data_IF_722926691738
#
_entry.id   IF_722926691738
#
_cell.length_a   1.000
_cell.length_b   1.000
_cell.length_c   1.000
_cell.angle_alpha   90.00
_cell.angle_beta   90.00
_cell.angle_gamma   90.00
#
_symmetry.space_group_name_H-M   'P 1'
#
loop_
_entity.id
_entity.type
_entity.pdbx_description
1 polymer ?
#
# COMPACT_ATOMS: atom_id res chain seq x y z
N UNK A 1 -7.21 -46.40 38.48
CA UNK A 1 -6.01 -44.76 39.23
C UNK A 1 -6.12 -44.42 37.89
N UNK A 2 -7.28 -43.24 37.22
CA UNK A 2 -7.31 -42.16 36.38
C UNK A 2 -6.28 -41.50 36.17
N UNK A 3 -4.96 -41.39 35.38
CA UNK A 3 -4.03 -40.59 35.40
C UNK A 3 -4.69 -39.12 35.30
N UNK A 4 -4.47 -38.07 36.28
CA UNK A 4 -4.91 -36.70 35.94
C UNK A 4 -3.69 -36.03 35.33
N UNK A 5 -4.15 -36.02 34.08
CA UNK A 5 -3.55 -34.93 32.80
C UNK A 5 -3.09 -33.53 33.44
N UNK A 6 -1.76 -33.39 32.81
CA UNK A 6 -1.46 -31.66 33.24
C UNK A 6 -3.08 -30.75 32.86
N UNK A 7 -3.29 -30.31 33.99
CA UNK A 7 -4.73 -28.95 33.67
C UNK A 7 -4.04 -27.89 33.56
N UNK A 8 -4.13 -27.80 31.94
CA UNK A 8 -3.74 -26.17 31.41
C UNK A 8 -4.92 -25.40 32.03
N UNK A 9 -4.67 -23.81 31.81
CA UNK A 9 -5.50 -22.97 32.55
C UNK A 9 -5.77 -22.34 30.83
N UNK A 10 -6.92 -21.60 30.98
CA UNK A 10 -7.28 -20.98 29.53
C UNK A 10 -5.93 -19.99 29.12
N UNK A 11 -5.50 -19.70 30.02
CA UNK A 11 -4.27 -18.20 29.75
C UNK A 11 -2.72 -19.42 29.15
N UNK A 12 -3.00 -20.64 29.85
CA UNK A 12 -1.66 -21.80 29.25
C UNK A 12 -2.25 -21.87 27.89
N UNK A 13 -3.32 -22.18 27.45
CA UNK A 13 -3.61 -22.54 26.28
C UNK A 13 -3.53 -21.43 25.01
N UNK A 14 -3.78 -20.52 25.39
CA UNK A 14 -3.70 -19.02 24.88
C UNK A 14 -1.71 -18.61 24.45
N UNK A 15 -1.18 -18.80 25.40
CA UNK A 15 0.38 -18.94 25.24
C UNK A 15 0.56 -20.01 24.17
N UNK A 16 0.52 -21.21 24.14
CA UNK A 16 1.16 -22.53 23.62
C UNK A 16 0.34 -21.45 22.07
N UNK A 17 -1.38 -21.12 21.98
CA UNK A 17 -2.06 -20.87 20.65
C UNK A 17 -0.91 -19.24 20.18
N UNK A 18 -0.29 -18.71 20.92
CA UNK A 18 0.45 -17.60 20.03
C UNK A 18 1.90 -18.19 19.94
N UNK A 19 2.62 -19.02 20.53
CA UNK A 19 3.82 -19.85 20.06
C UNK A 19 3.67 -20.89 18.43
N UNK A 20 2.95 -21.20 18.71
CA UNK A 20 1.80 -22.02 17.05
C UNK A 20 1.94 -21.27 16.52
N UNK A 21 1.22 -19.57 16.53
CA UNK A 21 1.57 -18.83 15.40
C UNK A 21 2.31 -18.15 14.89
N UNK A 22 3.17 -18.06 16.09
CA UNK A 22 4.20 -17.76 15.90
C UNK A 22 5.57 -18.40 15.01
N UNK A 23 5.16 -19.90 15.28
CA UNK A 23 5.88 -20.58 13.90
C UNK A 23 4.88 -21.15 12.81
N UNK A 24 3.87 -20.41 12.87
CA UNK A 24 2.67 -21.01 11.43
C UNK A 24 2.08 -22.32 11.75
N UNK A 25 2.38 -22.51 12.20
CA UNK A 25 1.48 -23.78 12.75
C UNK A 25 0.28 -23.53 13.07
N UNK A 26 -0.77 -23.33 12.15
CA UNK A 26 -1.98 -22.62 12.37
C UNK A 26 -3.27 -23.54 12.87
N UNK A 27 -3.06 -24.84 12.07
CA UNK A 27 -3.74 -25.80 12.60
C UNK A 27 -4.22 -26.31 14.09
N UNK A 28 -2.51 -26.04 14.40
CA UNK A 28 -2.08 -26.64 16.34
C UNK A 28 -2.46 -25.41 17.15
N UNK A 29 -2.72 -23.95 16.31
CA UNK A 29 -2.97 -22.93 17.27
C UNK A 29 -4.48 -22.80 17.35
N UNK A 30 -5.16 -23.70 16.26
CA UNK A 30 -6.63 -23.59 16.28
C UNK A 30 -6.88 -24.76 17.14
N UNK A 31 -6.50 -26.11 17.40
CA UNK A 31 -6.83 -26.91 18.61
C UNK A 31 -6.67 -26.49 19.90
N UNK A 32 -5.61 -25.53 20.44
CA UNK A 32 -5.40 -24.70 21.55
C UNK A 32 -6.24 -23.90 21.80
N UNK A 33 -6.61 -22.69 20.37
CA UNK A 33 -7.90 -21.81 20.80
C UNK A 33 -9.51 -21.95 21.08
N UNK A 34 -9.67 -23.44 20.27
CA UNK A 34 -10.98 -24.17 20.61
C UNK A 34 -10.96 -24.37 21.72
N UNK A 35 -9.57 -25.10 22.47
CA UNK A 35 -9.67 -25.92 24.26
C UNK A 35 -10.14 -24.73 24.56
N UNK A 36 -9.74 -23.65 24.74
CA UNK A 36 -9.60 -22.67 25.47
C UNK A 36 -11.44 -21.73 25.84
N UNK A 37 -11.15 -21.64 24.51
CA UNK A 37 -12.92 -21.67 24.04
C UNK A 37 -13.92 -22.62 24.77
N UNK A 38 -13.82 -23.79 24.36
CA UNK A 38 -14.13 -24.84 25.41
C UNK A 38 -14.42 -24.84 27.05
N UNK A 39 -13.42 -24.36 27.41
CA UNK A 39 -13.23 -24.19 29.05
C UNK A 39 -14.04 -22.95 29.30
N UNK A 40 -13.82 -22.01 28.45
CA UNK A 40 -14.78 -20.42 28.53
C UNK A 40 -15.41 -19.89 27.09
N UNK A 41 -16.58 -20.08 26.94
CA UNK A 41 -17.21 -19.80 25.65
C UNK A 41 -16.53 -18.19 25.58
N UNK A 42 -16.71 -17.07 26.41
CA UNK A 42 -16.57 -15.91 26.77
C UNK A 42 -15.75 -15.19 26.55
N UNK A 43 -14.64 -15.61 27.16
CA UNK A 43 -13.24 -15.74 27.12
C UNK A 43 -12.50 -15.07 25.87
N UNK A 44 -12.38 -13.40 25.67
CA UNK A 44 -12.29 -12.29 24.82
C UNK A 44 -10.54 -12.91 24.02
N UNK A 45 -9.94 -12.76 24.75
CA UNK A 45 -8.54 -13.31 24.76
C UNK A 45 -8.59 -14.32 23.64
N UNK A 46 -9.81 -15.49 24.04
CA UNK A 46 -9.16 -16.80 23.17
C UNK A 46 -9.99 -16.72 21.71
N UNK A 47 -11.29 -15.73 22.20
CA UNK A 47 -11.97 -15.35 20.43
C UNK A 47 -10.84 -14.99 19.87
N UNK A 48 -10.42 -13.81 19.97
CA UNK A 48 -9.30 -12.82 19.44
C UNK A 48 -8.60 -13.73 18.61
N UNK A 49 -7.72 -15.15 19.47
CA UNK A 49 -6.81 -15.93 18.85
C UNK A 49 -7.44 -16.79 18.00
N UNK A 50 -8.58 -17.01 18.48
CA UNK A 50 -9.48 -17.93 16.85
C UNK A 50 -9.86 -17.45 16.14
N UNK A 51 -9.89 -16.39 16.01
CA UNK A 51 -10.25 -15.31 14.82
C UNK A 51 -9.41 -15.16 14.12
N UNK A 52 -8.32 -14.87 14.91
CA UNK A 52 -7.03 -14.61 14.48
C UNK A 52 -6.44 -15.82 13.22
N UNK A 53 -6.87 -17.44 13.93
CA UNK A 53 -6.31 -18.35 13.92
C UNK A 53 -7.07 -18.70 11.94
N UNK A 54 -8.51 -18.71 12.81
CA UNK A 54 -9.20 -18.73 11.37
C UNK A 54 -9.26 -18.04 9.90
N UNK A 55 -8.39 -16.90 10.18
CA UNK A 55 -8.40 -16.30 9.11
C UNK A 55 -7.18 -16.29 8.25
N UNK A 56 -6.11 -16.93 8.84
CA UNK A 56 -4.80 -17.40 8.69
C UNK A 56 -5.20 -18.93 7.60
N UNK A 57 -5.94 -19.48 8.46
CA UNK A 57 -6.50 -20.79 8.16
C UNK A 57 -7.80 -20.97 6.97
N UNK A 58 -8.32 -19.80 6.67
CA UNK A 58 -9.25 -19.19 5.33
C UNK A 58 -10.93 -20.01 6.10
N UNK A 59 -11.24 -19.85 7.28
CA UNK A 59 -12.09 -20.55 7.86
C UNK A 59 -13.20 -19.28 8.26
N UNK A 60 -14.08 -18.99 7.32
CA UNK A 60 -14.49 -17.96 7.03
C UNK A 60 -16.12 -17.92 8.18
N UNK A 61 -16.67 -18.89 8.02
CA UNK A 61 -18.42 -19.08 8.32
C UNK A 61 -18.67 -19.37 9.57
N UNK A 62 -17.26 -19.91 10.32
CA UNK A 62 -17.18 -20.49 11.88
C UNK A 62 -16.55 -19.25 12.62
N UNK A 63 -16.00 -18.06 11.90
CA UNK A 63 -15.96 -16.96 12.88
C UNK A 63 -17.06 -16.24 12.90
N UNK A 64 -17.97 -16.23 12.19
CA UNK A 64 -19.34 -15.05 12.35
C UNK A 64 -19.87 -15.69 13.58
N UNK A 65 -20.30 -16.58 14.21
CA UNK A 65 -20.88 -17.37 15.40
C UNK A 65 -20.61 -16.75 16.81
N UNK A 66 -19.17 -16.03 16.76
CA UNK A 66 -18.57 -16.19 18.15
C UNK A 66 -18.71 -14.48 18.23
N UNK A 67 -19.63 -14.00 19.07
CA UNK A 67 -20.50 -12.82 20.30
C UNK A 67 -20.63 -11.80 19.38
N UNK A 68 -21.14 -11.39 18.58
CA UNK A 68 -21.42 -10.46 17.33
C UNK A 68 -21.38 -8.81 17.72
N UNK A 69 -21.75 -8.92 19.32
CA UNK A 69 -21.03 -7.63 19.92
C UNK A 69 -19.90 -7.06 20.48
N UNK A 70 -19.06 -8.05 20.29
CA UNK A 70 -17.54 -7.56 20.95
C UNK A 70 -16.64 -8.03 19.76
N UNK A 71 -15.42 -7.48 20.32
CA UNK A 71 -14.17 -7.79 19.01
C UNK A 71 -14.33 -7.13 17.76
N UNK A 72 -13.61 -5.82 17.48
CA UNK A 72 -13.80 -5.16 16.34
C UNK A 72 -13.25 -6.14 15.44
N UNK A 73 -11.86 -6.37 15.59
CA UNK A 73 -11.02 -6.92 14.64
C UNK A 73 -11.04 -7.36 13.18
N UNK A 74 -12.76 -8.88 13.88
CA UNK A 74 -13.51 -9.61 13.19
C UNK A 74 -14.14 -8.94 11.54
N UNK A 75 -14.76 -7.79 12.03
CA UNK A 75 -15.50 -7.17 11.21
C UNK A 75 -14.56 -6.45 10.44
N UNK A 76 -13.53 -5.85 10.71
CA UNK A 76 -12.14 -5.30 9.93
C UNK A 76 -11.61 -6.52 8.58
N UNK A 77 -11.46 -7.48 9.35
CA UNK A 77 -11.10 -8.53 8.20
C UNK A 77 -12.11 -8.94 7.54
N UNK A 78 -13.40 -9.33 8.01
CA UNK A 78 -14.73 -9.66 6.65
C UNK A 78 -14.75 -7.87 6.02
N UNK A 79 -14.66 -7.37 6.34
CA UNK A 79 -14.73 -6.24 5.47
C UNK A 79 -13.38 -6.14 4.37
N UNK A 80 -12.43 -6.38 4.94
CA UNK A 80 -10.98 -6.34 3.76
C UNK A 80 -11.56 -7.79 2.66
N UNK A 81 -11.88 -8.66 3.03
CA UNK A 81 -12.41 -9.89 2.36
C UNK A 81 -13.57 -10.15 1.56
N UNK A 82 -14.96 -8.91 1.99
CA UNK A 82 -15.71 -8.93 0.94
C UNK A 82 -15.94 -7.57 0.13
N UNK A 83 -16.75 -7.77 -0.53
CA UNK A 83 -16.58 -6.69 -1.81
C UNK A 83 -17.95 -5.94 -1.63
N UNK A 84 -17.93 -4.66 -2.17
CA UNK A 84 -19.10 -3.76 -2.90
C UNK A 84 -19.80 -3.10 -1.18
N UNK A 85 -21.14 -3.34 -1.20
CA UNK A 85 -21.97 -3.09 -0.45
C UNK A 85 -21.92 -3.67 0.98
N UNK A 86 -21.16 -5.10 1.29
CA UNK A 86 -20.81 -6.00 1.98
C UNK A 86 -19.73 -5.79 2.89
N UNK A 87 -18.63 -5.23 2.07
CA UNK A 87 -17.41 -4.70 2.95
C UNK A 87 -17.97 -4.07 3.87
N UNK A 88 -18.79 -2.37 3.52
CA UNK A 88 -19.34 -1.79 3.91
C UNK A 88 -20.19 -1.94 4.98
N UNK A 89 -20.94 -2.97 5.43
CA UNK A 89 -21.61 -3.44 6.33
C UNK A 89 -20.17 -3.84 7.44
N UNK A 90 -19.32 -4.99 7.00
CA UNK A 90 -18.66 -5.04 7.86
C UNK A 90 -17.46 -4.36 9.00
N UNK A 91 -17.27 -3.29 7.85
CA UNK A 91 -16.26 -2.14 8.32
C UNK A 91 -17.32 -1.28 9.25
N UNK A 92 -18.51 -0.91 8.71
CA UNK A 92 -19.22 0.40 9.30
C UNK A 92 -19.12 -0.54 10.86
N UNK A 93 -19.74 -2.07 11.28
CA UNK A 93 -19.93 -2.57 12.54
C UNK A 93 -18.76 -2.29 13.39
N UNK A 94 -17.11 -3.04 12.95
CA UNK A 94 -16.14 -3.02 13.04
C UNK A 94 -15.97 -1.42 13.64
N UNK A 95 -16.11 -0.54 12.85
CA UNK A 95 -15.97 1.12 13.13
C UNK A 95 -16.83 1.61 14.41
N UNK A 96 -17.99 1.32 14.49
CA UNK A 96 -19.17 1.20 15.91
C UNK A 96 -18.49 0.88 16.75
N UNK A 97 -18.07 -0.01 16.62
CA UNK A 97 -17.31 -0.91 18.01
C UNK A 97 -16.07 -0.46 18.80
N UNK A 98 -15.18 -0.13 17.46
CA UNK A 98 -14.05 0.45 17.97
C UNK A 98 -14.50 2.26 18.45
N UNK A 99 -15.23 2.75 18.05
CA UNK A 99 -16.12 4.13 18.51
C UNK A 99 -16.33 4.29 20.12
N UNK A 100 -17.02 2.65 20.35
CA UNK A 100 -17.86 2.67 21.81
C UNK A 100 -16.64 2.23 22.59
N UNK A 101 -15.85 1.65 21.99
CA UNK A 101 -14.45 1.62 22.86
C UNK A 101 -13.51 2.49 23.15
N UNK A 102 -13.52 3.30 22.12
CA UNK A 102 -12.38 4.92 22.23
C UNK A 102 -13.01 5.69 23.09
N UNK A 103 -14.35 5.65 23.09
CA UNK A 103 -15.24 6.74 24.13
C UNK A 103 -14.79 6.13 25.64
N UNK A 104 -15.17 4.62 25.81
CA UNK A 104 -15.25 4.13 27.20
C UNK A 104 -13.59 4.62 27.39
N UNK A 105 -12.56 4.97 26.91
CA UNK A 105 -10.91 5.26 27.15
C UNK A 105 -10.82 6.75 27.61
N UNK A 106 -9.71 6.90 28.55
CA UNK A 106 -9.14 8.03 28.94
C UNK A 106 -8.25 8.54 27.29
N UNK A 107 -8.88 9.83 27.06
CA UNK A 107 -7.83 10.31 25.77
C UNK A 107 -6.43 10.51 26.14
N UNK A 108 -5.58 9.88 25.07
CA UNK A 108 -4.38 9.96 25.52
C UNK A 108 -3.86 10.10 24.09
N UNK A 109 -2.99 11.05 23.45
CA UNK A 109 -2.85 11.51 22.15
C UNK A 109 -1.28 11.25 22.20
N UNK A 110 -0.26 10.45 23.05
CA UNK A 110 0.31 10.04 23.63
C UNK A 110 0.75 9.01 22.05
N UNK A 111 1.49 9.71 21.02
CA UNK A 111 1.63 8.53 20.34
C UNK A 111 2.57 7.07 20.82
N UNK A 112 1.60 5.96 20.04
CA UNK A 112 2.22 4.63 20.68
C UNK A 112 0.71 4.28 21.71
N UNK A 113 0.11 4.97 22.51
CA UNK A 113 -0.69 4.63 23.47
C UNK A 113 -1.96 3.98 23.03
N UNK A 114 -2.62 2.93 23.71
CA UNK A 114 -4.00 2.33 22.79
C UNK A 114 -4.88 2.82 22.65
N UNK A 115 -5.11 4.63 23.07
CA UNK A 115 -6.10 5.62 22.28
C UNK A 115 -5.78 5.55 21.13
N UNK A 116 -4.22 6.22 21.40
CA UNK A 116 -3.47 7.02 19.99
C UNK A 116 -3.77 5.70 18.84
N UNK A 117 -3.65 4.65 19.16
CA UNK A 117 -3.50 3.42 18.24
C UNK A 117 -5.04 3.00 17.71
N UNK A 118 -5.77 3.09 18.22
CA UNK A 118 -7.66 2.83 18.48
C UNK A 118 -7.74 3.93 17.15
N UNK A 119 -7.54 5.04 17.52
CA UNK A 119 -8.05 5.88 16.96
C UNK A 119 -7.39 6.06 15.29
N UNK A 120 -6.21 5.64 15.02
CA UNK A 120 -5.67 5.50 13.77
C UNK A 120 -6.50 4.44 12.82
N UNK A 121 -6.47 3.42 14.04
CA UNK A 121 -7.71 2.10 13.21
C UNK A 121 -9.12 2.57 12.89
N UNK A 122 -9.62 3.46 13.33
CA UNK A 122 -10.74 3.96 13.36
C UNK A 122 -10.70 4.75 11.51
N UNK A 123 -9.69 5.93 11.69
CA UNK A 123 -9.54 6.52 10.52
C UNK A 123 -9.12 5.89 9.08
N UNK A 124 -8.24 4.60 9.47
CA UNK A 124 -8.37 3.73 7.93
C UNK A 124 -9.51 3.33 8.07
N UNK A 125 -10.14 2.49 8.76
CA UNK A 125 -11.45 2.10 8.24
C UNK A 125 -12.25 2.72 7.60
N UNK A 126 -12.30 3.90 8.04
CA UNK A 126 -13.37 5.14 7.62
C UNK A 126 -12.84 5.18 5.92
N UNK A 127 -11.74 5.26 5.89
CA UNK A 127 -10.84 5.88 4.62
C UNK A 127 -11.16 4.64 3.71
N UNK A 128 -10.87 3.65 4.30
CA UNK A 128 -11.26 2.29 3.27
C UNK A 128 -12.79 2.14 2.91
N UNK A 129 -14.23 2.64 3.83
CA UNK A 129 -15.25 2.46 3.45
C UNK A 129 -15.24 3.72 2.57
N UNK A 130 -14.80 4.71 2.32
CA UNK A 130 -14.67 5.81 1.57
C UNK A 130 -13.66 5.37 0.29
N UNK A 131 -13.00 4.50 0.10
CA UNK A 131 -12.56 4.32 -0.72
C UNK A 131 -13.38 3.63 -2.05
N UNK A 132 -14.11 2.41 -1.41
CA UNK A 132 -15.24 1.50 -1.59
C UNK A 132 -16.32 2.01 -2.76
N UNK A 133 -16.77 3.51 -1.87
CA UNK A 133 -17.47 4.37 -2.61
C UNK A 133 -16.97 4.93 -3.53
N UNK A 134 -15.82 5.15 -3.59
CA UNK A 134 -15.05 5.96 -5.05
C UNK A 134 -14.84 4.99 -6.07
N UNK A 135 -14.74 3.83 -6.09
CA UNK A 135 -14.68 2.64 -6.84
C UNK A 135 -15.83 1.61 -6.82
N UNK A 136 -16.01 0.46 -6.34
CA UNK A 136 -17.02 -0.40 -6.34
C UNK A 136 -17.94 -0.30 -6.17
N UNK A 137 -18.84 0.66 -5.33
CA UNK A 137 -19.67 1.61 -4.85
C UNK A 137 -20.26 2.69 -5.66
N UNK A 138 -19.36 2.82 -6.74
CA UNK A 138 -19.07 4.61 -7.21
C UNK A 138 -20.69 5.34 -7.88
N UNK A 139 -21.84 3.72 -8.00
CA UNK A 139 -22.91 4.04 -8.57
C UNK A 139 -24.01 4.16 -7.96
N UNK A 140 -23.83 3.59 -6.49
CA UNK A 140 -24.98 3.58 -5.92
C UNK A 140 -25.38 5.13 -5.52
N UNK A 141 -26.36 5.70 -5.36
CA UNK A 141 -26.91 6.42 -5.28
C UNK A 141 -26.78 8.26 -4.21
N UNK A 142 -26.27 7.26 -3.28
CA UNK A 142 -25.26 7.81 -2.42
C UNK A 142 -24.10 8.24 -2.12
N UNK A 143 -23.55 7.39 -2.86
CA UNK A 143 -22.26 7.87 -3.03
C UNK A 143 -21.18 8.78 -2.22
N UNK A 144 -21.55 9.99 -3.51
CA UNK A 144 -20.52 11.25 -2.82
C UNK A 144 -20.99 11.19 -1.77
N UNK A 145 -22.61 11.09 -0.71
CA UNK A 145 -22.76 11.77 0.27
C UNK A 145 -21.90 10.88 1.49
N UNK A 146 -21.90 9.34 1.16
CA UNK A 146 -20.98 8.36 1.75
C UNK A 146 -20.04 8.90 1.94
N UNK A 147 -19.19 9.22 0.89
CA UNK A 147 -17.90 9.27 0.72
C UNK A 147 -17.34 10.69 1.63
N UNK A 148 -18.42 11.84 2.00
CA UNK A 148 -17.90 12.93 2.50
C UNK A 148 -18.43 12.71 4.16
N UNK A 149 -19.77 11.61 4.30
CA UNK A 149 -19.95 11.67 5.50
C UNK A 149 -18.77 10.85 6.60
N UNK A 150 -18.39 9.44 5.75
CA UNK A 150 -16.93 9.06 6.58
C UNK A 150 -15.66 9.64 6.30
N UNK A 151 -15.35 10.71 5.54
CA UNK A 151 -14.03 11.60 5.47
C UNK A 151 -14.91 12.52 6.78
N UNK A 152 -15.42 13.13 6.60
CA UNK A 152 -16.44 14.40 7.89
C UNK A 152 -16.23 13.50 8.97
N UNK A 153 -16.20 12.27 9.12
CA UNK A 153 -16.11 11.42 10.41
C UNK A 153 -14.43 11.49 11.19
N UNK A 154 -14.19 10.74 10.34
CA UNK A 154 -11.95 10.79 9.94
C UNK A 154 -11.13 11.62 10.30
N UNK A 155 -11.83 13.14 10.05
CA UNK A 155 -10.88 14.38 9.78
C UNK A 155 -11.85 14.88 11.36
N UNK A 156 -12.31 14.15 12.31
CA UNK A 156 -12.77 14.75 13.57
C UNK A 156 -11.98 13.15 14.69
N UNK A 157 -11.08 12.69 13.94
CA UNK A 157 -10.46 11.73 14.66
C UNK A 157 -9.19 12.29 15.17
N UNK A 158 -8.79 12.38 16.08
CA UNK A 158 -7.22 12.88 16.49
C UNK A 158 -6.37 11.78 16.83
N UNK A 159 -5.22 11.73 16.02
CA UNK A 159 -4.40 12.59 15.09
C UNK A 159 -4.88 12.46 13.95
N UNK A 160 -5.29 13.56 13.09
CA UNK A 160 -5.70 13.02 11.56
C UNK A 160 -4.17 12.30 11.03
N UNK A 161 -4.72 10.96 10.66
CA UNK A 161 -3.35 10.53 9.49
C UNK A 161 -3.05 10.99 7.73
N UNK A 162 -1.40 11.01 7.76
CA UNK A 162 -1.92 10.80 5.99
C UNK A 162 -2.54 10.42 5.06
N UNK A 163 -3.12 8.93 5.33
CA UNK A 163 -4.24 8.44 4.47
C UNK A 163 -5.51 9.16 4.90
N UNK A 164 -5.72 9.51 5.84
CA UNK A 164 -7.29 10.49 5.87
C UNK A 164 -7.13 11.94 4.47
N UNK A 165 -5.88 12.52 4.41
CA UNK A 165 -5.55 13.43 3.63
C UNK A 165 -5.61 13.07 2.32
N UNK A 166 -4.98 12.09 2.19
CA UNK A 166 -4.80 10.99 0.87
C UNK A 166 -6.32 11.23 0.04
N UNK A 167 -6.82 10.38 0.74
CA UNK A 167 -8.35 9.96 0.97
C UNK A 167 -9.02 11.35 0.67
N UNK A 168 -9.27 12.37 1.60
CA UNK A 168 -9.59 13.50 1.56
C UNK A 168 -9.50 14.11 -0.19
N UNK A 169 -8.17 14.07 -0.71
CA UNK A 169 -7.75 14.31 -1.97
C UNK A 169 -8.52 14.01 -3.16
N UNK A 170 -8.58 12.15 -3.19
CA UNK A 170 -9.18 11.98 -3.97
C UNK A 170 -10.52 12.02 -4.09
N UNK A 171 -11.08 11.92 -2.95
CA UNK A 171 -12.72 12.56 -3.28
C UNK A 171 -12.54 14.28 -3.22
N UNK A 172 -11.96 15.00 -3.29
CA UNK A 172 -12.16 16.71 -3.61
C UNK A 172 -12.02 16.22 -5.25
N UNK A 173 -11.04 15.57 -6.09
CA UNK A 173 -10.83 14.92 -7.72
C UNK A 173 -12.12 14.43 -7.92
N UNK A 174 -12.75 13.48 -7.34
CA UNK A 174 -13.86 13.33 -7.90
C UNK A 174 -14.74 14.43 -8.32
N UNK A 175 -14.84 14.97 -6.91
CA UNK A 175 -16.03 16.01 -7.21
C UNK A 175 -15.34 17.70 -7.93
N UNK A 176 -14.63 17.90 -9.01
CA UNK A 176 -13.68 18.01 -9.67
C UNK A 176 -13.16 19.74 -8.97
N UNK A 177 -12.68 19.43 -7.45
CA UNK A 177 -12.37 20.34 -6.49
C UNK A 177 -10.82 20.48 -6.68
N UNK A 178 -10.24 20.71 -7.14
CA UNK A 178 -8.56 20.48 -7.91
C UNK A 178 -7.69 21.54 -6.86
N UNK A 179 -8.66 22.33 -6.16
CA UNK A 179 -7.34 23.00 -5.22
C UNK A 179 -7.80 22.88 -3.90
N UNK A 180 -9.16 22.31 -3.34
CA UNK A 180 -9.07 21.59 -2.37
C UNK A 180 -8.32 20.36 -1.92
N UNK A 181 -8.20 19.45 -3.34
CA UNK A 181 -7.18 17.87 -3.04
C UNK A 181 -5.91 18.82 -3.13
N UNK A 182 -5.27 19.73 -3.72
CA UNK A 182 -3.89 20.23 -3.28
C UNK A 182 -3.56 20.77 -1.95
N UNK A 183 -4.69 20.97 -1.65
CA UNK A 183 -4.57 21.69 0.06
C UNK A 183 -4.72 20.09 1.33
N UNK A 184 -5.31 19.71 0.42
CA UNK A 184 -5.60 18.06 1.53
C UNK A 184 -3.92 17.27 1.35
N UNK A 185 -3.38 17.48 0.15
CA UNK A 185 -2.42 16.65 -0.10
C UNK A 185 -0.75 17.02 0.34
N UNK A 186 -1.17 18.31 0.28
CA UNK A 186 -0.47 18.97 1.53
C UNK A 186 0.02 19.36 2.77
N UNK A 187 -1.00 19.31 3.04
CA UNK A 187 -1.44 18.98 5.00
C UNK A 187 -1.02 17.55 5.13
N UNK A 188 -0.88 16.45 4.33
CA UNK A 188 -0.71 14.54 4.49
C UNK A 188 0.55 15.08 4.62
N UNK A 189 1.08 15.66 3.26
CA UNK A 189 2.72 15.59 3.18
C UNK A 189 3.54 16.01 4.46
N UNK A 190 2.82 16.99 5.09
CA UNK A 190 3.37 18.34 6.04
C UNK A 190 3.34 17.09 7.51
N UNK A 191 2.68 16.14 7.36
CA UNK A 191 3.10 14.98 8.56
C UNK A 191 3.81 14.01 8.58
N UNK A 192 4.44 13.66 7.55
CA UNK A 192 4.92 12.35 7.11
C UNK A 192 6.54 12.69 6.49
N UNK A 193 6.78 13.48 5.79
CA UNK A 193 7.67 14.19 4.96
C UNK A 193 8.85 13.99 5.72
N UNK A 194 9.04 14.98 7.06
CA UNK A 194 10.50 14.87 8.00
C UNK A 194 10.28 13.93 9.22
N UNK A 195 9.51 12.90 8.66
CA UNK A 195 9.14 11.73 10.28
C UNK A 195 10.62 11.43 10.32
N UNK A 196 11.26 10.43 11.02
CA UNK A 196 12.27 9.91 11.40
C UNK A 196 11.72 8.67 11.24
N UNK A 197 12.66 8.17 10.29
CA UNK A 197 12.36 6.47 9.68
C UNK A 197 12.45 5.74 10.83
N UNK A 198 13.18 5.73 11.84
CA UNK A 198 13.64 5.07 12.89
C UNK A 198 13.08 5.23 14.07
N UNK A 199 12.01 6.14 13.28
CA UNK A 199 10.72 6.22 15.30
C UNK A 199 9.85 4.98 14.41
N UNK A 200 9.97 3.45 15.95
CA UNK A 200 8.79 2.64 15.77
C UNK A 200 7.16 3.47 15.25
N UNK A 201 6.92 4.71 15.67
CA UNK A 201 5.54 4.87 15.31
C UNK A 201 5.60 5.75 14.71
N UNK A 202 6.30 6.25 13.37
CA UNK A 202 6.66 7.33 12.21
C UNK A 202 5.38 6.76 11.56
N UNK A 203 4.58 8.03 10.91
CA UNK A 203 3.59 8.06 10.29
C UNK A 203 3.92 7.66 8.54
N UNK A 204 4.84 7.47 8.28
CA UNK A 204 5.13 7.24 6.91
C UNK A 204 4.47 6.51 6.33
N UNK A 205 3.92 6.40 5.13
CA UNK A 205 2.98 5.66 4.54
C UNK A 205 3.64 4.62 3.93
N UNK A 206 3.40 3.20 3.62
CA UNK A 206 3.50 2.31 3.17
C UNK A 206 3.97 2.75 1.58
N UNK A 207 5.00 1.39 1.03
CA UNK A 207 5.66 1.92 -0.29
C UNK A 207 4.18 2.02 -0.89
N UNK A 208 3.22 1.48 -1.41
CA UNK A 208 2.43 0.99 -2.49
C UNK A 208 1.60 2.63 -2.12
N UNK A 209 1.00 2.76 -1.15
CA UNK A 209 0.81 4.05 -0.58
C UNK A 209 1.33 5.63 -0.72
N UNK A 210 2.46 5.71 -0.70
CA UNK A 210 3.09 6.67 -1.24
C UNK A 210 3.27 6.70 -2.96
N UNK A 211 3.00 5.28 -3.25
CA UNK A 211 3.47 5.24 -5.08
C UNK A 211 1.64 5.75 -5.29
N UNK A 212 0.51 5.28 -4.93
CA UNK A 212 -0.65 5.85 -4.93
C UNK A 212 -0.51 7.31 -4.44
N UNK A 213 -0.24 8.49 -4.17
CA UNK A 213 0.68 9.41 -3.85
C UNK A 213 1.07 10.18 -4.81
N UNK A 214 1.81 9.84 -5.26
CA UNK A 214 2.41 10.66 -6.26
C UNK A 214 1.31 10.17 -7.75
N UNK A 215 0.95 9.65 -7.87
CA UNK A 215 -0.48 9.57 -8.65
C UNK A 215 -0.86 10.46 -8.70
N UNK A 216 -1.72 10.98 -7.50
CA UNK A 216 -2.56 12.18 -6.99
C UNK A 216 -1.62 13.88 -7.08
N UNK A 217 -0.58 13.56 -7.14
CA UNK A 217 0.60 14.89 -6.68
C UNK A 217 0.50 15.21 -8.64
N UNK A 218 0.92 14.13 -9.43
CA UNK A 218 1.32 14.31 -10.63
C UNK A 218 -0.14 14.89 -11.14
N UNK A 219 -1.22 14.19 -10.79
CA UNK A 219 -2.71 14.50 -11.41
C UNK A 219 -3.41 16.31 -11.28
N UNK A 220 -2.33 16.21 -10.00
CA UNK A 220 -2.97 17.88 -9.07
C UNK A 220 -1.88 18.99 -9.81
N UNK A 221 -0.64 18.55 -10.55
CA UNK A 221 0.26 19.23 -11.00
C UNK A 221 1.59 19.74 -9.63
N UNK A 222 1.42 18.78 -8.91
CA UNK A 222 2.05 19.01 -7.11
C UNK A 222 3.74 18.40 -7.92
N UNK A 223 4.38 19.08 -8.69
CA UNK A 223 5.87 17.65 -9.08
C UNK A 223 6.92 17.91 -8.50
N UNK A 224 7.26 19.36 -7.76
CA UNK A 224 8.34 19.32 -6.70
C UNK A 224 8.16 18.13 -5.46
N UNK A 225 6.70 18.25 -5.00
CA UNK A 225 6.47 17.24 -3.81
C UNK A 225 6.55 15.74 -4.72
N UNK A 226 6.20 15.57 -5.89
CA UNK A 226 6.16 14.41 -6.49
C UNK A 226 7.25 13.68 -7.12
N UNK A 227 8.18 14.19 -7.11
CA UNK A 227 9.82 14.13 -6.95
C UNK A 227 9.79 13.53 -5.77
N UNK A 228 9.95 14.99 -5.28
CA UNK A 228 10.63 14.34 -3.30
C UNK A 228 9.82 13.07 -3.14
N UNK A 229 8.81 12.25 -3.05
CA UNK A 229 8.50 11.17 -2.93
C UNK A 229 8.79 10.12 -3.68
N UNK A 230 9.03 10.14 -4.77
CA UNK A 230 9.33 9.32 -5.64
C UNK A 230 11.35 8.87 -5.81
N UNK A 231 11.58 9.77 -5.79
CA UNK A 231 13.26 9.73 -4.94
C UNK A 231 13.61 9.09 -3.43
N UNK A 232 12.59 8.96 -2.75
CA UNK A 232 12.70 8.48 -1.59
C UNK A 232 11.87 6.87 -1.91
N UNK A 233 11.12 6.77 -2.73
CA UNK A 233 10.63 5.25 -3.20
C UNK A 233 11.72 4.57 -4.28
N UNK A 234 12.56 4.93 -5.00
CA UNK A 234 14.05 4.56 -5.86
C UNK A 234 15.14 4.43 -4.90
N UNK A 235 15.70 5.48 -3.43
CA UNK A 235 16.19 4.97 -2.80
C UNK A 235 15.63 3.64 -2.20
N UNK A 236 14.49 3.41 -1.22
CA UNK A 236 13.99 1.90 -0.76
C UNK A 236 14.44 1.14 -1.36
N UNK A 237 13.82 1.19 -2.48
CA UNK A 237 13.28 0.06 -3.75
C UNK A 237 13.09 0.89 -5.28
N UNK A 238 14.11 0.61 -5.91
CA UNK A 238 14.58 0.67 -7.26
C UNK A 238 13.84 -0.22 -8.14
N UNK A 239 13.75 -1.71 -7.46
CA UNK A 239 12.81 -3.05 -8.38
C UNK A 239 11.64 -3.46 -8.80
N UNK A 240 11.24 -1.89 -8.48
CA UNK A 240 9.56 -2.02 -8.71
C UNK A 240 9.11 -1.14 -10.61
N UNK A 241 8.65 -1.86 -11.32
CA UNK A 241 8.24 -1.05 -12.64
C UNK A 241 7.30 0.09 -12.38
N UNK A 242 6.89 0.17 -11.63
CA UNK A 242 5.61 1.22 -11.83
C UNK A 242 6.14 2.59 -10.83
N UNK A 243 7.44 2.35 -10.03
CA UNK A 243 7.79 3.50 -9.40
C UNK A 243 9.24 4.09 -10.74
N UNK A 244 9.57 3.28 -11.33
CA UNK A 244 10.33 3.75 -12.41
C UNK A 244 9.61 4.49 -13.71
N UNK A 245 8.51 3.77 -13.87
CA UNK A 245 7.28 4.78 -14.62
C UNK A 245 7.12 5.87 -14.55
N UNK A 246 6.37 5.91 -12.90
CA UNK A 246 6.19 7.00 -12.56
C UNK A 246 7.37 8.21 -12.41
N UNK A 247 8.08 7.65 -12.24
CA UNK A 247 9.43 8.81 -12.62
C UNK A 247 9.83 9.26 -13.78
N UNK A 248 9.81 8.28 -14.67
CA UNK A 248 9.95 8.67 -16.29
C UNK A 248 8.64 9.69 -16.70
N UNK A 249 7.81 9.32 -16.23
CA UNK A 249 6.49 10.03 -16.45
C UNK A 249 5.96 11.47 -16.10
N UNK A 250 6.78 11.73 -14.14
CA UNK A 250 6.76 12.92 -13.96
C UNK A 250 7.82 13.75 -14.89
N UNK A 251 8.91 13.50 -15.22
CA UNK A 251 9.98 14.16 -15.90
C UNK A 251 9.67 14.34 -17.61
N UNK A 252 8.55 13.48 -18.04
CA UNK A 252 7.87 13.70 -18.97
C UNK A 252 7.09 14.75 -19.62
N UNK A 253 6.58 14.78 -17.99
CA UNK A 253 5.26 15.94 -17.93
C UNK A 253 6.09 17.23 -18.08
N UNK A 254 6.80 17.21 -17.01
CA UNK A 254 7.71 18.59 -17.08
C UNK A 254 8.31 18.97 -17.76
N UNK A 255 8.62 18.22 -18.68
CA UNK A 255 9.50 18.66 -20.54
C UNK A 255 8.49 19.15 -20.87
N UNK A 256 7.10 18.50 -21.37
CA UNK A 256 6.26 18.94 -21.86
C UNK A 256 5.24 20.35 -21.40
N UNK A 257 5.48 20.84 -20.02
CA UNK A 257 4.99 21.87 -19.58
C UNK A 257 6.19 23.16 -20.35
N UNK A 258 7.33 22.69 -20.49
CA UNK A 258 8.41 23.93 -20.39
C UNK A 258 7.83 24.47 -21.80
N UNK A 259 8.41 26.17 -21.81
CA UNK A 259 8.57 26.92 -22.22
C UNK A 259 9.85 27.05 -23.50
N UNK A 260 9.83 27.08 -24.81
CA UNK A 260 10.91 27.29 -25.99
C UNK A 260 11.13 28.17 -25.87
N UNK A 261 11.40 28.75 -24.28
CA UNK A 261 12.04 30.79 -24.72
C UNK A 261 13.09 31.11 -25.06
N UNK A 262 14.22 29.92 -24.89
CA UNK A 262 15.34 30.16 -25.36
C UNK A 262 16.37 28.68 -25.05
N UNK A 263 17.66 28.90 -25.67
CA UNK A 263 18.28 27.92 -25.43
C UNK A 263 18.88 27.11 -24.53
N UNK A 264 18.87 27.86 -23.26
CA UNK A 264 19.06 27.15 -21.90
C UNK A 264 17.21 26.61 -21.74
N UNK A 265 16.23 26.64 -22.25
CA UNK A 265 15.20 25.88 -22.07
C UNK A 265 14.71 24.89 -22.81
N UNK A 266 15.39 24.75 -23.91
CA UNK A 266 15.69 24.20 -24.89
C UNK A 266 16.56 22.73 -23.90
N UNK A 267 17.79 22.90 -23.39
CA UNK A 267 18.84 22.62 -22.73
C UNK A 267 18.20 21.77 -21.96
N UNK A 268 17.70 22.22 -20.57
CA UNK A 268 16.88 22.12 -19.67
C UNK A 268 15.39 20.53 -19.82
N UNK A 269 15.11 21.08 -21.00
CA UNK A 269 13.91 20.05 -21.95
C UNK A 269 14.43 19.07 -21.90
N UNK A 270 15.65 19.23 -23.29
CA UNK A 270 15.94 18.02 -23.24
C UNK A 270 16.60 17.03 -22.20
N UNK A 271 17.13 17.46 -20.90
CA UNK A 271 17.80 16.94 -20.16
C UNK A 271 16.66 16.18 -19.24
N UNK A 272 15.59 16.62 -18.79
CA UNK A 272 14.38 15.93 -18.36
C UNK A 272 13.81 14.94 -18.92
N UNK A 273 13.97 15.07 -20.27
CA UNK A 273 13.20 14.20 -21.55
C UNK A 273 14.10 12.86 -21.60
N UNK A 274 16.15 12.91 -21.49
CA UNK A 274 16.60 12.51 -20.95
C UNK A 274 16.35 11.50 -19.67
N UNK A 275 16.54 12.15 -18.69
CA UNK A 275 15.75 11.63 -17.20
C UNK A 275 14.43 10.86 -17.64
N UNK A 276 13.75 11.11 -18.36
CA UNK A 276 12.77 10.03 -18.32
C UNK A 276 12.91 9.02 -19.08
N UNK A 277 13.89 9.37 -20.42
CA UNK A 277 13.90 7.79 -21.10
C UNK A 277 14.90 7.22 -20.46
N UNK A 278 15.93 7.76 -19.31
CA UNK A 278 16.55 6.40 -18.80
C UNK A 278 15.45 5.61 -18.45
N UNK A 279 14.77 6.17 -16.94
CA UNK A 279 14.08 5.70 -16.20
C UNK A 279 12.99 4.67 -16.75
N UNK A 280 12.25 4.93 -18.00
CA UNK A 280 11.38 4.33 -18.52
C UNK A 280 12.39 3.05 -19.69
N UNK A 281 13.25 3.34 -19.67
CA UNK A 281 14.59 2.13 -20.36
C UNK A 281 14.29 1.14 -19.22
N UNK A 282 14.64 1.90 -18.36
CA UNK A 282 14.69 0.76 -16.97
C UNK A 282 13.75 -0.01 -16.56
N UNK A 283 12.39 0.79 -16.81
CA UNK A 283 10.92 0.58 -16.41
C UNK A 283 10.78 -0.97 -17.40
N UNK A 284 11.26 -0.63 -18.75
CA UNK A 284 10.74 -1.76 -19.63
C UNK A 284 11.72 -3.15 -19.41
N UNK A 285 13.09 -2.86 -18.98
CA UNK A 285 13.84 -3.50 -18.72
C UNK A 285 13.10 -4.47 -17.32
N UNK A 286 12.77 -4.39 -16.74
CA UNK A 286 12.53 -4.45 -15.23
C UNK A 286 10.94 -5.11 -15.29
N UNK A 287 10.88 -4.60 -15.98
CA UNK A 287 8.78 -5.78 -16.47
C UNK A 287 9.32 -6.62 -16.79
N UNK A 288 10.16 -7.25 -17.75
CA UNK A 288 10.20 -8.34 -18.12
C UNK A 288 11.44 -9.14 -17.39
N UNK A 289 12.05 -8.50 -16.99
CA UNK A 289 12.75 -9.68 -15.90
C UNK A 289 11.96 -9.73 -14.07
N UNK A 290 10.72 -9.00 -14.40
CA UNK A 290 10.11 -9.19 -12.90
C UNK A 290 8.68 -10.42 -13.53
N UNK A 291 8.68 -10.40 -15.18
CA UNK A 291 7.54 -11.29 -15.50
C UNK A 291 5.75 -10.41 -15.13
N UNK A 292 6.17 -9.17 -14.83
CA UNK A 292 4.79 -8.07 -14.72
C UNK A 292 4.25 -8.42 -15.85
N UNK A 293 2.92 -8.54 -15.17
CA UNK A 293 1.32 -8.63 -16.40
C UNK A 293 0.82 -7.09 -16.78
N UNK A 294 0.75 -6.05 -16.34
CA UNK A 294 0.65 -4.91 -16.43
C UNK A 294 0.84 -4.59 -17.92
N UNK A 295 0.06 -4.74 -18.93
CA UNK A 295 0.25 -4.26 -20.54
C UNK A 295 -0.15 -3.04 -20.69
N UNK A 296 -1.06 -2.39 -19.99
CA UNK A 296 -1.19 -0.73 -20.34
C UNK A 296 -0.15 -0.30 -19.78
N UNK A 297 0.46 -0.07 -18.50
CA UNK A 297 1.72 0.24 -17.89
C UNK A 297 2.80 0.50 -19.07
N UNK A 298 3.24 -0.83 -19.89
CA UNK A 298 4.26 -1.62 -20.87
C UNK A 298 4.15 -0.79 -22.05
N UNK A 299 2.74 -0.57 -22.44
CA UNK A 299 2.78 -0.01 -23.70
C UNK A 299 2.82 1.67 -23.91
N UNK A 300 2.33 1.91 -22.65
CA UNK A 300 2.10 3.65 -22.42
C UNK A 300 3.42 3.79 -21.85
N UNK A 301 4.66 3.39 -21.31
CA UNK A 301 5.95 3.14 -21.49
C UNK A 301 6.50 2.92 -22.87
N UNK A 302 6.35 2.23 -24.18
CA UNK A 302 7.03 2.61 -25.36
C UNK A 302 6.07 3.49 -25.57
N UNK A 303 5.25 4.25 -25.79
CA UNK A 303 4.45 5.23 -26.39
C UNK A 303 5.61 6.59 -26.29
N UNK A 304 5.76 6.78 -24.78
CA UNK A 304 6.84 7.55 -24.12
C UNK A 304 7.97 7.50 -24.52
N UNK A 305 8.90 6.55 -24.85
CA UNK A 305 9.77 5.91 -25.08
C UNK A 305 10.15 6.84 -26.76
N UNK A 306 9.31 6.24 -27.55
CA UNK A 306 8.95 6.44 -29.13
C UNK A 306 8.69 8.27 -28.97
N UNK A 307 7.82 8.94 -28.71
CA UNK A 307 7.73 10.30 -28.15
C UNK A 307 9.27 10.89 -27.71
N UNK A 308 9.97 10.44 -26.82
CA UNK A 308 11.06 11.20 -26.61
C UNK A 308 12.07 10.64 -27.72
N UNK A 309 12.17 9.47 -28.10
CA UNK A 309 13.03 9.53 -29.17
C UNK A 309 12.65 10.29 -30.42
N UNK A 310 11.63 10.35 -30.96
CA UNK A 310 11.22 11.39 -32.28
C UNK A 310 11.99 12.92 -31.51
N UNK A 311 12.11 13.40 -30.45
CA UNK A 311 12.47 15.10 -30.11
C UNK A 311 14.42 14.70 -30.01
N UNK A 312 14.75 13.81 -29.29
CA UNK A 312 16.14 13.75 -28.96
C UNK A 312 16.94 12.48 -29.67
N UNK A 313 16.33 12.03 -30.94
CA UNK A 313 16.71 10.53 -31.64
C UNK A 313 17.02 9.65 -31.26
N UNK A 314 17.65 8.61 -31.49
CA UNK A 314 17.87 7.41 -31.21
C UNK A 314 19.12 7.51 -29.72
N UNK A 315 18.59 6.91 -28.82
CA UNK A 315 19.40 6.64 -27.85
C UNK A 315 21.06 5.92 -28.46
N UNK A 316 21.93 7.13 -28.52
CA UNK A 316 23.81 6.90 -28.72
C UNK A 316 24.16 5.95 -27.37
N UNK A 317 24.19 4.95 -27.60
CA UNK A 317 25.10 3.65 -26.30
C UNK A 317 26.16 4.54 -26.44
N UNK A 318 26.71 4.88 -24.74
CA UNK A 318 27.59 5.02 -24.31
C UNK A 318 28.83 3.82 -25.04
N UNK A 319 29.96 4.06 -25.30
CA UNK A 319 30.97 3.27 -24.89
C UNK A 319 31.49 2.06 -24.43
N UNK A 320 31.14 2.75 -23.35
CA UNK A 320 30.92 2.07 -21.70
C UNK A 320 30.41 0.95 -21.04
N UNK A 321 28.96 1.24 -22.25
CA UNK A 321 27.76 0.23 -21.49
C UNK A 321 27.99 -1.12 -22.68
N UNK A 322 28.95 -0.71 -24.13
CA UNK A 322 29.18 -2.02 -24.83
C UNK A 322 30.74 -2.96 -24.31
N UNK A 323 30.82 -2.78 -23.16
CA UNK A 323 32.08 -3.27 -22.51
C UNK A 323 31.52 -4.61 -21.40
N UNK A 324 29.68 -4.19 -20.85
CA UNK A 324 29.23 -5.14 -19.45
C UNK A 324 28.59 -6.17 -20.22
N UNK A 325 28.21 -6.15 -21.65
CA UNK A 325 27.65 -7.33 -22.28
C UNK A 325 28.76 -8.58 -22.96
N UNK A 326 29.70 -8.17 -22.64
CA UNK A 326 31.00 -9.13 -23.42
C UNK A 326 31.62 -10.33 -22.30
N UNK A 327 31.44 -9.91 -21.15
CA UNK A 327 31.69 -11.50 -20.10
C UNK A 327 30.72 -12.34 -19.78
N UNK A 328 30.37 -13.30 -20.64
CA UNK A 328 29.53 -14.14 -20.63
C UNK A 328 29.54 -15.25 -21.94
N UNK A 329 30.18 -15.40 -22.24
CA UNK A 329 30.88 -16.80 -23.48
C UNK A 329 32.46 -17.05 -23.51
N UNK A 330 32.74 -17.89 -22.40
CA UNK A 330 33.77 -18.86 -22.74
C UNK A 330 33.62 -20.01 -24.17
N UNK A 331 33.55 -19.18 -25.45
CA UNK A 331 33.47 -19.90 -26.57
C UNK A 331 34.94 -21.12 -26.32
N UNK A 332 34.18 -22.13 -25.33
CA UNK A 332 35.17 -23.82 -25.78
C UNK A 332 35.71 -23.75 -27.41
N UNK A 333 36.93 -23.41 -27.74
CA UNK A 333 37.31 -24.39 -29.05
C UNK A 333 37.35 -25.78 -28.93
N UNK A 334 36.59 -26.72 -29.19
CA UNK A 334 36.80 -28.16 -29.09
C UNK A 334 37.67 -27.63 -30.75
N UNK A 335 38.79 -28.17 -30.21
CA UNK A 335 39.87 -28.66 -31.59
C UNK A 335 39.26 -30.18 -31.93
N UNK A 336 38.97 -30.43 -32.62
CA UNK A 336 38.45 -32.02 -33.32
C UNK A 336 40.09 -32.69 -34.18
N UNK A 337 40.49 -33.03 -33.78
CA UNK A 337 41.41 -33.47 -34.64
C UNK A 337 40.51 -34.89 -35.43
N UNK A 338 40.64 -34.29 -36.95
CA UNK A 338 40.83 -35.68 -37.84
C UNK A 338 41.89 -35.83 -38.69
N UNK A 339 42.84 -36.80 -38.43
CA UNK A 339 43.62 -37.29 -38.88
C UNK A 339 42.92 -37.80 -40.53
N UNK A 340 43.25 -37.86 -41.57
CA UNK A 340 44.19 -38.60 -42.37
C UNK A 340 44.03 -38.05 -43.95
N UNK A 341 45.66 -38.94 -43.89
CA UNK A 341 45.99 -39.45 -45.27
C UNK A 341 47.25 -38.27 -46.01
#
# INVERSE_FOLDING_TARGET
>A
MSANGPSYTVSDLLVQAQHAIDSFEFELAQQFAERALSMEPNNVDALETAGAIELELGLYDEAQDIQPDTGFSKYMYLGQMSEQLEAIQYFQRGVDLMMAERQAMTPDLTTGSEYWLLSNKISTALCSMTDIYLTDCCFEPDAEQKCEQYLGQALQIEPVTPEVYQTLASVRLSQQRLEDAKLALAQGLGIWLSADPDDEFNLIPEYETRLALVKLLLETAMYDEAFTVLNGLIEENDQVPDTLYLFGWANYICAEEMNDTDSSAVEQRNEQLENAREALNACVKLWHMTGSTDKPLLQHTQELLSNITQVLGPEVESKEDAEEDMDGGDIEYEDEDEEMQ
#
